data_IF_296454978758
#
_entry.id   IF_296454978758
#
_cell.length_a   1.000
_cell.length_b   1.000
_cell.length_c   1.000
_cell.angle_alpha   90.00
_cell.angle_beta   90.00
_cell.angle_gamma   90.00
#
_symmetry.space_group_name_H-M   'P 1'
#
loop_
_entity.id
_entity.type
_entity.pdbx_description
1 polymer ?
#
# COMPACT_ATOMS: atom_id res chain seq x y z
N UNK A 1 8.30 -9.50 4.17
CA UNK A 1 6.98 -8.27 3.99
C UNK A 1 7.12 -7.44 5.32
N UNK A 2 7.21 -6.00 5.21
CA UNK A 2 6.95 -5.20 6.39
C UNK A 2 5.36 -4.87 6.53
N UNK A 3 4.63 -4.94 5.43
CA UNK A 3 3.29 -4.50 5.71
C UNK A 3 2.41 -6.04 6.38
N UNK A 4 2.70 -6.08 7.54
CA UNK A 4 2.42 -6.78 8.68
C UNK A 4 0.91 -7.08 8.85
N UNK A 5 0.55 -5.83 8.67
CA UNK A 5 -1.68 -6.12 8.84
C UNK A 5 -1.63 -6.58 7.75
N UNK A 6 -1.37 -6.74 7.05
CA UNK A 6 -1.74 -7.63 5.34
C UNK A 6 -1.26 -9.32 5.42
N UNK A 7 -0.49 -9.70 6.54
CA UNK A 7 -0.12 -11.17 6.34
C UNK A 7 -1.06 -12.05 7.02
N UNK A 8 -2.32 -12.08 6.32
CA UNK A 8 -3.03 -13.20 6.70
C UNK A 8 -2.60 -14.24 6.23
N UNK A 9 -2.68 -15.44 6.44
CA UNK A 9 -2.84 -17.09 5.60
C UNK A 9 -3.37 -16.94 4.70
N UNK A 10 -4.16 -16.64 5.11
CA UNK A 10 -5.86 -17.28 3.96
C UNK A 10 -6.56 -16.06 4.08
N UNK A 11 -7.02 -15.54 3.18
CA UNK A 11 -8.31 -14.73 3.03
C UNK A 11 -10.05 -15.32 3.72
N UNK A 12 -10.79 -14.56 4.08
CA UNK A 12 -12.18 -15.19 4.39
C UNK A 12 -12.96 -15.76 3.41
N UNK A 13 -13.92 -16.95 3.26
CA UNK A 13 -14.07 -17.58 1.88
C UNK A 13 -15.47 -16.08 1.47
N UNK A 14 -16.26 -15.37 2.52
CA UNK A 14 -16.80 -14.65 1.84
C UNK A 14 -16.10 -13.20 1.43
N UNK A 15 -14.96 -13.24 1.70
CA UNK A 15 -14.13 -11.97 0.83
C UNK A 15 -13.77 -12.51 -0.40
N UNK A 16 -13.55 -13.80 -0.58
CA UNK A 16 -13.40 -14.39 -1.99
C UNK A 16 -14.58 -14.35 -3.04
N UNK A 17 -15.48 -15.28 -2.14
CA UNK A 17 -16.83 -14.99 -3.05
C UNK A 17 -17.17 -14.01 -3.06
N UNK A 18 -17.10 -12.46 -2.60
CA UNK A 18 -17.23 -10.90 -2.75
C UNK A 18 -16.79 -10.92 -4.30
N UNK A 19 -15.68 -10.89 -3.76
CA UNK A 19 -14.93 -10.34 -5.31
C UNK A 19 -14.77 -11.29 -6.54
N UNK A 20 -14.81 -12.40 -6.53
CA UNK A 20 -16.09 -13.09 -7.86
C UNK A 20 -16.95 -13.02 -8.34
N UNK A 21 -18.44 -11.81 -7.55
CA UNK A 21 -19.47 -11.66 -7.52
C UNK A 21 -19.22 -10.35 -8.23
N UNK A 22 -18.22 -9.29 -8.06
CA UNK A 22 -18.24 -7.54 -8.11
C UNK A 22 -17.09 -7.81 -9.19
N UNK A 23 -16.93 -6.82 -9.66
CA UNK A 23 -15.38 -6.31 -10.52
C UNK A 23 -14.58 -5.71 -9.67
N UNK A 24 -13.87 -7.03 -9.27
CA UNK A 24 -12.83 -6.61 -8.45
C UNK A 24 -11.30 -7.02 -8.79
N UNK A 25 -9.90 -6.91 -8.63
CA UNK A 25 -8.80 -6.98 -9.42
C UNK A 25 -7.88 -6.81 -8.28
N UNK A 26 -7.29 -7.62 -8.18
CA UNK A 26 -6.20 -7.93 -7.05
C UNK A 26 -4.55 -7.38 -7.52
N UNK A 27 -4.26 -6.81 -7.01
CA UNK A 27 -2.86 -5.50 -7.16
C UNK A 27 -1.90 -6.49 -6.06
N UNK A 28 -0.53 -6.26 -6.25
CA UNK A 28 0.86 -6.61 -5.41
C UNK A 28 1.88 -5.48 -5.42
N UNK A 29 2.07 -4.97 -4.58
CA UNK A 29 3.03 -4.05 -4.71
C UNK A 29 4.46 -4.47 -3.88
N UNK A 30 5.70 -3.74 -4.01
CA UNK A 30 6.90 -4.29 -3.36
C UNK A 30 6.62 -3.37 -1.84
N UNK A 31 7.09 -3.75 -0.84
CA UNK A 31 7.69 -3.14 0.49
C UNK A 31 7.80 -2.23 0.25
N UNK A 32 8.94 -1.78 -0.80
CA UNK A 32 9.59 -0.54 -0.87
C UNK A 32 8.54 0.30 -1.79
N UNK A 33 7.64 0.13 -2.42
CA UNK A 33 6.63 0.68 -3.08
C UNK A 33 5.24 1.17 -1.84
N UNK A 34 4.91 0.25 -1.01
CA UNK A 34 4.48 0.52 -0.03
C UNK A 34 4.90 1.42 0.80
N UNK A 35 6.13 1.41 1.57
CA UNK A 35 7.03 2.58 2.11
C UNK A 35 6.99 3.48 1.93
N UNK A 36 7.14 3.57 0.31
CA UNK A 36 7.64 5.31 -0.10
C UNK A 36 6.20 5.83 -0.05
N UNK A 37 5.11 5.41 -0.43
CA UNK A 37 4.00 5.82 -0.35
C UNK A 37 3.32 6.24 0.73
N UNK A 38 3.78 5.71 2.14
CA UNK A 38 3.35 6.01 3.46
C UNK A 38 4.41 7.41 3.47
N UNK A 39 5.61 7.56 2.90
CA UNK A 39 6.49 8.99 3.24
C UNK A 39 5.69 9.69 2.16
N UNK A 40 4.94 10.03 0.64
CA UNK A 40 4.49 10.50 0.00
C UNK A 40 3.38 11.18 0.62
N UNK A 41 2.53 10.17 1.77
CA UNK A 41 1.36 10.67 2.23
C UNK A 41 1.54 11.72 3.09
N UNK A 42 2.74 11.19 4.07
CA UNK A 42 3.22 12.14 5.08
C UNK A 42 2.98 13.98 4.43
N UNK A 43 4.11 13.15 3.29
CA UNK A 43 4.41 14.95 2.85
C UNK A 43 3.36 15.77 1.98
N UNK A 44 2.57 15.46 1.20
CA UNK A 44 1.87 15.63 0.49
C UNK A 44 0.33 16.27 1.66
N UNK A 45 -0.08 15.38 2.44
CA UNK A 45 -1.41 15.28 3.58
C UNK A 45 -0.92 15.47 5.22
N UNK A 46 0.45 15.43 5.17
CA UNK A 46 0.78 15.06 6.70
C UNK A 46 -0.10 14.53 7.79
N UNK A 47 -0.35 12.90 6.80
CA UNK A 47 -0.64 11.91 7.32
C UNK A 47 0.42 11.02 7.29
N UNK A 48 0.32 10.28 8.47
CA UNK A 48 1.24 9.03 8.85
C UNK A 48 0.76 8.08 8.98
N UNK A 49 0.78 6.46 8.24
CA UNK A 49 0.35 5.61 7.94
C UNK A 49 1.31 4.24 8.15
N UNK A 50 0.93 3.36 8.43
CA UNK A 50 1.34 2.28 8.12
C UNK A 50 1.73 1.48 6.50
N UNK A 51 2.77 0.65 6.98
CA UNK A 51 2.78 -0.01 5.16
C UNK A 51 1.67 -0.78 4.54
N UNK A 52 1.09 -1.64 5.22
CA UNK A 52 0.02 -2.01 5.26
C UNK A 52 -1.09 -1.00 4.35
N UNK A 53 -1.26 0.34 4.87
CA UNK A 53 -2.27 1.25 4.01
C UNK A 53 -1.44 1.84 2.86
N UNK A 54 0.01 1.67 2.67
CA UNK A 54 0.50 2.39 1.87
C UNK A 54 0.69 1.42 0.94
N UNK A 55 0.23 0.23 0.48
CA UNK A 55 0.12 -1.08 0.08
C UNK A 55 -1.15 -0.25 -1.41
N UNK A 56 -2.19 -0.03 -0.52
CA UNK A 56 -2.88 0.57 -1.39
C UNK A 56 -2.64 2.03 -1.86
N UNK A 57 -2.05 3.01 -1.34
CA UNK A 57 -1.54 3.78 -2.09
C UNK A 57 -0.70 4.02 -2.96
N UNK A 58 0.23 2.88 -2.89
CA UNK A 58 1.53 2.93 -3.74
C UNK A 58 0.60 3.14 -5.14
N UNK A 59 -0.54 2.43 -5.46
CA UNK A 59 -0.83 2.62 -6.45
C UNK A 59 -1.30 3.75 -7.50
N UNK A 60 -1.47 4.84 -5.94
CA UNK A 60 -0.98 6.47 -6.48
C UNK A 60 -0.05 6.86 -6.79
N UNK A 61 1.11 6.52 -6.24
CA UNK A 61 2.46 6.95 -5.87
C UNK A 61 3.87 6.54 -6.36
N UNK A 62 3.29 5.21 -6.88
CA UNK A 62 4.11 4.73 -8.19
C UNK A 62 4.18 4.39 -9.62
N UNK A 63 4.81 5.16 -10.02
CA UNK A 63 4.55 5.17 -11.38
C UNK A 63 4.47 3.93 -12.52
N UNK A 64 5.43 2.82 -11.73
CA UNK A 64 4.93 1.62 -12.02
C UNK A 64 3.55 0.90 -11.87
N UNK A 65 3.07 0.89 -11.05
CA UNK A 65 1.55 0.60 -10.29
C UNK A 65 0.23 1.55 -10.80
N UNK A 66 0.62 2.81 -11.16
CA UNK A 66 -0.38 3.58 -11.73
C UNK A 66 -1.03 2.97 -12.76
N UNK A 67 -0.44 2.17 -13.82
CA UNK A 67 -0.87 1.25 -14.65
C UNK A 67 -2.21 0.69 -14.31
N UNK A 68 -2.60 0.35 -13.10
CA UNK A 68 -3.43 -0.42 -12.35
C UNK A 68 -5.14 0.34 -12.41
N UNK A 69 -4.67 1.71 -12.38
CA UNK A 69 -5.66 2.87 -12.38
C UNK A 69 -6.05 3.49 -13.66
N UNK A 70 -4.81 2.97 -14.49
CA UNK A 70 -5.12 3.98 -15.79
C UNK A 70 -6.58 3.85 -16.76
N UNK A 71 -7.59 2.60 -16.49
CA UNK A 71 -8.53 2.34 -17.24
C UNK A 71 -9.71 3.46 -16.50
N UNK A 72 -9.10 3.85 -15.37
CA UNK A 72 -10.20 4.52 -14.89
C UNK A 72 -10.00 6.35 -14.79
N UNK A 73 -9.00 6.48 -15.94
CA UNK A 73 -8.57 7.59 -15.92
C UNK A 73 -9.72 8.53 -16.25
N UNK A 74 -9.76 9.73 -15.65
CA UNK A 74 -10.68 11.05 -15.61
C UNK A 74 -11.98 10.78 -14.88
N UNK A 75 -12.14 9.65 -14.09
CA UNK A 75 -13.23 9.37 -13.10
C UNK A 75 -12.34 9.79 -11.97
N UNK A 76 -13.25 9.80 -10.47
CA UNK A 76 -12.96 9.97 -9.12
C UNK A 76 -12.58 8.78 -8.46
N UNK A 77 -11.16 8.82 -8.14
CA UNK A 77 -11.11 7.45 -7.41
C UNK A 77 -10.62 7.81 -5.98
N UNK A 78 -11.22 6.68 -5.26
CA UNK A 78 -11.34 6.89 -4.15
C UNK A 78 -10.45 5.59 -3.35
N UNK A 79 -9.60 6.51 -2.21
CA UNK A 79 -8.33 5.56 -0.99
C UNK A 79 -9.21 5.12 -0.14
N UNK A 80 -8.92 3.96 0.39
CA UNK A 80 -9.57 3.72 1.83
C UNK A 80 -8.32 3.83 2.23
N UNK A 81 -7.72 4.91 3.83
CA UNK A 81 -6.42 4.82 4.62
C UNK A 81 -7.22 4.55 5.96
N UNK A 82 -6.66 3.52 6.29
CA UNK A 82 -7.28 2.91 7.47
C UNK A 82 -6.65 3.03 9.11
N UNK A 83 -5.60 3.07 8.74
CA UNK A 83 -4.02 2.57 9.58
C UNK A 83 -3.47 4.30 10.32
N UNK A 84 -2.10 3.98 10.85
CA UNK A 84 -1.39 5.03 11.65
C UNK A 84 -1.41 5.45 12.82
N UNK A 85 -2.53 5.11 13.54
CA UNK A 85 -2.52 4.81 15.13
C UNK A 85 -1.41 4.36 16.06
N UNK A 86 -0.49 3.65 14.95
CA UNK A 86 0.58 2.70 15.90
C UNK A 86 1.75 2.98 15.29
N UNK A 87 1.80 4.25 14.75
CA UNK A 87 3.43 4.57 13.61
C UNK A 87 3.14 5.97 14.33
N UNK A 88 5.10 6.13 13.92
CA UNK A 88 5.70 7.67 14.07
C UNK A 88 6.60 7.67 13.39
N UNK A 89 7.61 8.97 13.39
CA UNK A 89 8.41 9.05 12.29
C UNK A 89 9.92 8.44 12.19
N UNK A 90 10.04 7.79 13.68
CA UNK A 90 11.55 7.18 13.72
C UNK A 90 11.35 5.35 12.74
N UNK A 91 9.78 4.96 13.42
CA UNK A 91 9.53 3.31 12.63
C UNK A 91 9.42 4.11 11.30
N UNK A 92 9.00 4.93 10.48
CA UNK A 92 9.07 5.38 9.40
C UNK A 92 10.42 4.92 8.55
N UNK A 93 11.07 5.68 9.22
CA UNK A 93 12.75 6.13 8.89
C UNK A 93 13.17 4.39 9.22
N UNK A 94 12.65 3.31 10.07
CA UNK A 94 12.97 2.52 10.28
C UNK A 94 12.59 1.26 8.92
N UNK A 95 11.45 1.52 8.82
CA UNK A 95 11.38 0.89 7.71
C UNK A 95 12.12 1.18 5.85
N UNK A 96 12.04 2.14 6.15
CA UNK A 96 12.74 3.12 4.93
C UNK A 96 14.06 2.43 4.62
N UNK A 97 14.85 2.34 5.52
CA UNK A 97 16.41 1.85 5.81
C UNK A 97 15.96 0.06 5.20
N UNK A 98 14.98 -0.70 6.01
CA UNK A 98 14.79 -1.94 6.03
C UNK A 98 14.56 -2.29 4.90
N UNK A 99 14.07 -1.46 3.72
CA UNK A 99 13.32 -1.90 2.24
C UNK A 99 14.58 -1.61 1.29
N UNK A 100 15.41 -0.20 1.47
CA UNK A 100 16.64 -0.43 0.83
C UNK A 100 17.54 -1.09 0.95
N UNK A 101 17.87 -1.52 1.91
CA UNK A 101 18.63 -2.48 2.28
C UNK A 101 18.63 -4.15 1.37
N UNK A 102 16.52 -4.60 1.48
CA UNK A 102 16.52 -5.61 0.23
C UNK A 102 16.37 -5.69 -0.89
N UNK A 103 16.43 -4.28 -1.63
CA UNK A 103 16.41 -3.97 -2.52
C UNK A 103 18.10 -4.32 -3.71
N UNK A 104 18.66 -3.51 -3.07
CA UNK A 104 20.31 -3.72 -3.42
C UNK A 104 20.76 -5.09 -3.23
N UNK A 105 20.23 -6.07 -2.65
CA UNK A 105 20.41 -7.24 -2.59
C UNK A 105 20.07 -8.52 -4.07
N UNK A 106 18.75 -7.54 -4.67
CA UNK A 106 18.30 -8.68 -5.61
C UNK A 106 18.14 -7.89 -6.90
#
# INVERSE_FOLDING_TARGET
>A
SVATSLGALQASDTAIRLAQEHPTWAYTVTDYEAVSACASLLDDHRVLVEPACGAALALLYSEKQRQAIAPFAGKTVVVIVCGGGGVNADILDQWKRDVLLKDDKS
#
